data_IF_349165540259
#
_entry.id   IF_349165540259
#
_cell.length_a   1.000
_cell.length_b   1.000
_cell.length_c   1.000
_cell.angle_alpha   90.00
_cell.angle_beta   90.00
_cell.angle_gamma   90.00
#
_symmetry.space_group_name_H-M   'P 1'
#
loop_
_entity.id
_entity.type
_entity.pdbx_description
1 polymer ?
#
# COMPACT_ATOMS: atom_id res chain seq x y z
N UNK A 1 -8.09 5.47 9.25
CA UNK A 1 -6.68 4.93 8.09
C UNK A 1 -6.27 4.38 9.12
N UNK A 2 -5.26 3.27 8.80
CA UNK A 2 -4.67 2.36 9.70
C UNK A 2 -3.42 2.45 9.08
N UNK A 3 -1.68 2.42 9.27
CA UNK A 3 -0.34 1.79 8.51
C UNK A 3 0.08 0.87 9.39
N UNK A 4 0.42 0.25 8.73
CA UNK A 4 0.91 -1.28 8.48
C UNK A 4 2.32 -1.69 7.92
N UNK A 5 3.31 -1.51 9.01
CA UNK A 5 4.96 -2.60 8.22
C UNK A 5 4.37 -3.70 8.18
N UNK A 6 4.76 -4.60 7.36
CA UNK A 6 5.09 -6.03 7.44
C UNK A 6 6.83 -5.87 7.00
N UNK A 7 7.42 -6.32 8.14
CA UNK A 7 8.76 -6.75 8.07
C UNK A 7 8.82 -7.78 7.31
N UNK A 8 8.23 -8.96 7.20
CA UNK A 8 8.94 -10.36 6.45
C UNK A 8 8.56 -10.11 5.03
N UNK A 9 7.53 -9.02 3.97
CA UNK A 9 7.21 -8.97 2.99
C UNK A 9 7.74 -7.70 2.37
N UNK A 10 8.47 -7.13 3.42
CA UNK A 10 9.29 -5.51 3.23
C UNK A 10 7.67 -5.04 2.54
N UNK A 11 6.62 -4.77 2.97
CA UNK A 11 5.51 -3.84 2.28
C UNK A 11 5.50 -2.72 3.55
N UNK A 12 4.83 -1.43 2.95
CA UNK A 12 4.11 -0.83 4.19
C UNK A 12 2.58 -0.57 3.46
N UNK A 13 1.60 -1.05 4.16
CA UNK A 13 0.34 -0.88 4.04
C UNK A 13 -0.40 0.31 4.70
N UNK A 14 -1.11 0.93 3.89
CA UNK A 14 -1.53 2.19 4.21
C UNK A 14 -3.56 1.72 4.07
N UNK A 15 -4.19 1.27 4.84
CA UNK A 15 -5.65 1.12 4.62
C UNK A 15 -6.32 2.11 5.00
N UNK A 16 -7.30 3.35 4.29
CA UNK A 16 -7.86 4.44 3.69
C UNK A 16 -9.26 3.74 3.82
N UNK A 17 -9.81 2.91 3.44
CA UNK A 17 -11.23 2.39 3.99
C UNK A 17 -11.43 0.95 3.85
N UNK A 18 -12.06 0.00 4.96
CA UNK A 18 -12.47 -1.26 5.28
C UNK A 18 -13.59 -1.78 4.15
N UNK A 19 -13.20 -3.19 3.88
CA UNK A 19 -14.28 -3.79 2.54
C UNK A 19 -13.96 -4.24 2.05
N UNK A 20 -14.76 -4.86 0.83
CA UNK A 20 -14.26 -5.75 -0.62
C UNK A 20 -13.43 -5.24 -1.46
N UNK A 21 -11.78 -5.90 -1.97
CA UNK A 21 -11.02 -5.16 -2.80
C UNK A 21 -11.88 -5.82 -3.81
N UNK A 22 -12.19 -5.07 -5.14
CA UNK A 22 -12.53 -5.10 -6.57
C UNK A 22 -10.84 -5.45 -7.44
N UNK A 23 -9.99 -4.83 -6.90
CA UNK A 23 -8.65 -4.67 -7.75
C UNK A 23 -7.43 -3.95 -7.11
N UNK A 24 -6.67 -4.09 -7.95
CA UNK A 24 -5.37 -3.57 -6.76
C UNK A 24 -4.28 -3.27 -8.20
N UNK A 25 -3.88 -2.14 -8.30
CA UNK A 25 -3.25 -1.97 -9.14
C UNK A 25 -1.68 -1.10 -9.11
N UNK A 26 -0.84 -1.25 -10.12
CA UNK A 26 0.56 -1.02 -10.11
C UNK A 26 0.68 0.32 -10.92
N UNK A 27 1.09 1.39 -9.78
CA UNK A 27 0.49 2.55 -10.89
C UNK A 27 1.95 3.30 -10.81
N UNK A 28 2.71 2.94 -9.96
CA UNK A 28 4.20 2.81 -10.16
C UNK A 28 5.38 1.87 -9.88
N UNK A 29 6.50 1.86 -10.22
CA UNK A 29 7.65 0.84 -9.53
C UNK A 29 7.02 0.54 -7.47
N UNK A 30 6.77 -0.75 -7.57
CA UNK A 30 6.65 -1.07 -5.97
C UNK A 30 5.58 0.25 -5.41
N UNK A 31 4.82 0.55 -6.18
CA UNK A 31 3.46 1.34 -5.28
C UNK A 31 2.05 0.94 -6.19
N UNK A 32 1.42 0.42 -5.58
CA UNK A 32 -0.22 -0.42 -5.84
C UNK A 32 -1.05 0.36 -4.58
N UNK A 33 -2.18 0.69 -5.75
CA UNK A 33 -3.43 1.33 -4.97
C UNK A 33 -4.55 0.20 -5.04
N UNK A 34 -5.10 -0.07 -3.67
CA UNK A 34 -6.53 -1.24 -3.75
C UNK A 34 -7.59 -0.20 -4.52
N UNK A 35 -8.70 -0.91 -4.86
CA UNK A 35 -9.50 -0.26 -5.42
C UNK A 35 -10.72 -1.00 -4.99
N UNK A 36 -11.45 -0.18 -4.05
CA UNK A 36 -12.90 -0.97 -3.59
C UNK A 36 -14.05 -1.28 -4.82
N UNK A 37 -15.07 -1.86 -4.69
CA UNK A 37 -16.48 -1.69 -5.20
C UNK A 37 -16.90 -1.64 -5.59
N UNK A 38 -16.81 -0.11 -4.70
CA UNK A 38 -17.43 1.47 -5.31
C UNK A 38 -16.54 1.98 -5.91
N UNK A 39 -15.31 1.67 -6.93
CA UNK A 39 -14.60 2.53 -7.47
C UNK A 39 -13.64 3.63 -6.56
N UNK A 40 -13.93 3.46 -5.16
CA UNK A 40 -12.98 4.76 -4.54
C UNK A 40 -11.57 3.70 -3.86
N UNK A 41 -11.00 4.07 -3.63
CA UNK A 41 -9.86 3.56 -3.08
C UNK A 41 -9.95 3.38 -1.73
N UNK A 42 -9.38 2.10 -1.33
CA UNK A 42 -9.08 1.36 -0.11
C UNK A 42 -7.72 1.81 0.20
N UNK A 43 -7.12 1.16 -0.47
CA UNK A 43 -5.52 0.75 0.51
C UNK A 43 -4.61 1.45 -0.91
N UNK A 44 -3.34 1.53 -0.20
CA UNK A 44 -1.87 1.69 -0.41
C UNK A 44 -1.12 0.79 -0.11
N UNK A 45 -0.16 -0.24 -0.90
CA UNK A 45 1.01 -0.55 -0.67
C UNK A 45 1.90 0.04 -1.50
N UNK A 46 3.10 0.13 -0.13
CA UNK A 46 4.73 0.22 -0.72
C UNK A 46 5.11 -0.66 -0.87
N UNK A 47 5.72 -1.34 -1.65
CA UNK A 47 6.61 -2.59 -1.81
C UNK A 47 7.94 -1.96 -1.55
N UNK A 48 9.17 -3.34 -1.05
CA UNK A 48 10.65 -2.96 -0.75
C UNK A 48 10.57 -1.22 0.00
N UNK A 49 9.31 -1.16 0.76
CA UNK A 49 9.62 -0.24 1.46
C UNK A 49 10.42 0.33 2.78
N UNK A 50 11.23 -0.93 2.79
CA UNK A 50 12.76 -0.30 3.70
C UNK A 50 14.17 0.52 2.64
N UNK A 51 13.64 0.05 1.68
CA UNK A 51 14.44 0.76 0.32
C UNK A 51 14.04 2.48 -0.23
N UNK A 52 12.56 1.64 -0.61
CA UNK A 52 11.96 3.43 -0.99
C UNK A 52 11.63 4.38 0.45
N UNK A 53 11.58 3.61 1.65
CA UNK A 53 11.20 5.00 2.14
C UNK A 53 12.28 5.45 3.68
N UNK A 54 12.80 3.87 4.02
CA UNK A 54 13.46 4.16 5.31
C UNK A 54 14.96 4.42 4.74
N UNK A 55 15.95 4.15 3.53
CA UNK A 55 16.92 4.88 2.84
C UNK A 55 17.18 7.00 3.22
N UNK A 56 15.77 7.30 3.40
CA UNK A 56 15.69 8.46 2.78
C UNK A 56 15.27 9.36 4.04
N UNK A 57 15.48 8.86 5.46
CA UNK A 57 14.96 9.17 6.60
C UNK A 57 16.10 8.96 7.93
N UNK A 58 17.08 9.46 7.02
CA UNK A 58 18.62 9.21 7.98
C UNK A 58 18.95 10.76 7.96
#
# INVERSE_FOLDING_TARGET
>A
MKVRFDPEADILYILIKEGPLKDTVEIAEDLFIEIAEDGSIAGLEVWRASKNLLEHIK
#
